data_IF_253924917083
#
_entry.id   IF_253924917083
#
_cell.length_a   1.000
_cell.length_b   1.000
_cell.length_c   1.000
_cell.angle_alpha   90.00
_cell.angle_beta   90.00
_cell.angle_gamma   90.00
#
_symmetry.space_group_name_H-M   'P 1'
#
loop_
_entity.id
_entity.type
_entity.pdbx_description
1 polymer ?
#
# COMPACT_ATOMS: atom_id res chain seq x y z
N UNK A 1 16.52 -38.25 11.21
CA UNK A 1 15.84 -37.17 10.39
C UNK A 1 14.61 -37.97 10.42
N UNK A 2 13.19 -37.02 10.82
CA UNK A 2 12.17 -36.37 10.81
C UNK A 2 11.78 -36.43 9.08
N UNK A 3 11.29 -37.34 8.63
CA UNK A 3 10.31 -36.60 7.00
C UNK A 3 9.68 -35.54 7.35
N UNK A 4 10.26 -34.19 6.33
CA UNK A 4 8.80 -33.02 6.33
C UNK A 4 7.24 -33.95 6.29
N UNK A 5 6.27 -33.43 7.64
CA UNK A 5 5.17 -33.83 7.05
C UNK A 5 4.53 -33.47 6.02
N UNK A 6 3.50 -34.49 5.62
CA UNK A 6 3.26 -34.70 4.05
C UNK A 6 2.14 -34.08 4.22
N UNK A 7 2.37 -32.44 3.98
CA UNK A 7 1.51 -31.67 3.60
C UNK A 7 0.31 -32.32 2.31
N UNK A 8 -1.48 -32.23 2.65
CA UNK A 8 -1.78 -32.46 2.09
C UNK A 8 -2.44 -31.06 1.29
N UNK A 9 -2.42 -30.80 -0.01
CA UNK A 9 -2.57 -29.75 -1.02
C UNK A 9 -3.61 -30.18 -1.55
N UNK A 10 -3.90 -31.16 -2.22
CA UNK A 10 -4.93 -32.15 -2.97
C UNK A 10 -6.10 -30.70 -3.57
N UNK A 11 -5.98 -30.33 -4.47
CA UNK A 11 -6.90 -29.40 -5.33
C UNK A 11 -7.38 -28.42 -4.58
N UNK A 12 -6.19 -28.10 -3.57
CA UNK A 12 -6.38 -26.85 -3.15
C UNK A 12 -5.33 -25.70 -4.05
N UNK A 13 -4.65 -26.01 -5.26
CA UNK A 13 -3.70 -25.45 -6.40
C UNK A 13 -4.91 -24.96 -7.08
N UNK A 14 -6.13 -25.53 -7.76
CA UNK A 14 -7.01 -25.25 -8.37
C UNK A 14 -7.69 -24.46 -7.77
N UNK A 15 -7.88 -23.73 -6.98
CA UNK A 15 -9.07 -23.13 -6.53
C UNK A 15 -9.25 -21.61 -6.14
N UNK A 16 -8.61 -21.34 -7.90
CA UNK A 16 -8.38 -20.36 -8.67
C UNK A 16 -8.27 -18.65 -7.82
N UNK A 17 -7.49 -19.06 -6.58
CA UNK A 17 -6.76 -18.10 -6.15
C UNK A 17 -5.30 -18.28 -5.86
N UNK A 18 -4.51 -16.90 -6.24
CA UNK A 18 -3.46 -16.86 -5.90
C UNK A 18 -2.55 -16.70 -4.93
N UNK A 19 -1.39 -17.41 -4.67
CA UNK A 19 -0.82 -17.72 -3.34
C UNK A 19 0.55 -16.94 -3.79
N UNK A 20 1.23 -16.13 -2.90
CA UNK A 20 2.25 -15.45 -3.03
C UNK A 20 3.04 -15.84 -1.61
N UNK A 21 4.22 -16.28 -1.69
CA UNK A 21 5.20 -17.01 -0.71
C UNK A 21 5.71 -14.81 0.33
N UNK A 22 6.50 -15.37 1.41
CA UNK A 22 7.64 -14.14 1.79
C UNK A 22 8.92 -14.07 0.97
N UNK A 23 9.36 -14.98 0.17
CA UNK A 23 10.41 -15.12 -0.37
C UNK A 23 10.06 -14.62 -1.64
N UNK A 24 8.51 -14.61 -2.43
CA UNK A 24 8.15 -13.96 -4.17
C UNK A 24 7.93 -12.81 -4.00
N UNK A 25 7.37 -12.11 -2.30
CA UNK A 25 7.46 -10.47 -2.35
C UNK A 25 8.84 -9.98 -2.13
N UNK A 26 9.51 -10.97 -1.58
CA UNK A 26 10.58 -9.85 -1.13
C UNK A 26 11.60 -10.04 -2.50
N UNK A 27 11.53 -11.05 -3.22
CA UNK A 27 12.27 -10.93 -4.79
C UNK A 27 11.75 -9.95 -5.71
N UNK A 28 9.86 -9.85 -5.76
CA UNK A 28 9.57 -8.56 -6.50
C UNK A 28 10.01 -7.00 -5.76
N UNK A 29 9.77 -6.88 -4.38
CA UNK A 29 10.41 -5.66 -4.25
C UNK A 29 11.88 -5.85 -4.15
N UNK A 30 12.15 -6.44 -4.26
CA UNK A 30 13.69 -6.16 -4.58
C UNK A 30 14.18 -5.89 -5.90
N UNK A 31 13.43 -6.16 -6.91
CA UNK A 31 12.96 -5.83 -8.44
C UNK A 31 12.72 -4.46 -8.96
N UNK A 32 11.70 -4.26 -8.16
CA UNK A 32 11.03 -3.15 -8.23
C UNK A 32 11.75 -1.60 -7.72
N UNK A 33 12.69 -2.19 -6.00
CA UNK A 33 13.33 -0.74 -5.75
C UNK A 33 14.13 -0.10 -6.40
N UNK A 34 15.10 -0.84 -7.36
CA UNK A 34 15.65 0.25 -8.04
C UNK A 34 14.81 1.48 -8.95
N UNK A 35 14.10 1.03 -9.82
CA UNK A 35 13.11 1.73 -10.35
C UNK A 35 12.62 3.06 -9.38
N UNK A 36 12.28 2.43 -8.17
CA UNK A 36 11.38 3.50 -7.30
C UNK A 36 13.22 4.49 -6.71
N UNK A 37 13.91 4.04 -6.56
CA UNK A 37 15.23 4.87 -5.94
C UNK A 37 15.86 5.51 -7.49
N UNK A 38 15.80 5.21 -8.54
CA UNK A 38 16.21 6.30 -9.84
C UNK A 38 14.89 7.21 -10.23
N UNK A 39 13.42 6.99 -9.39
CA UNK A 39 12.70 7.61 -10.08
C UNK A 39 12.04 8.66 -9.26
N UNK A 40 11.98 7.85 -7.95
CA UNK A 40 11.51 9.09 -6.90
C UNK A 40 12.43 9.26 -5.87
N UNK A 41 13.45 8.46 -5.27
CA UNK A 41 14.48 7.75 -4.06
C UNK A 41 13.75 8.74 -2.89
N UNK A 42 12.94 7.91 -2.48
CA UNK A 42 12.10 8.52 -1.29
C UNK A 42 12.87 8.99 0.13
N UNK A 43 12.39 10.10 0.71
CA UNK A 43 12.77 10.20 2.09
C UNK A 43 12.37 10.37 3.08
N UNK A 44 10.76 9.95 2.86
CA UNK A 44 9.62 8.88 4.01
C UNK A 44 8.25 7.89 3.07
N UNK A 45 8.42 6.92 3.74
CA UNK A 45 7.55 5.95 3.85
C UNK A 45 6.38 6.09 4.17
N UNK A 46 5.02 5.99 4.05
CA UNK A 46 3.66 5.97 4.85
C UNK A 46 3.23 4.54 4.50
N UNK A 47 3.12 3.58 4.95
CA UNK A 47 2.51 2.49 5.25
C UNK A 47 0.90 2.22 5.33
N UNK A 48 0.08 1.82 4.51
CA UNK A 48 -0.90 1.58 4.85
C UNK A 48 -1.29 0.39 5.88
N UNK A 49 -1.81 0.48 6.85
CA UNK A 49 -2.33 -0.17 8.00
C UNK A 49 -2.42 -1.77 7.25
N UNK A 50 -2.84 -2.80 7.80
CA UNK A 50 -2.37 -4.01 7.36
C UNK A 50 -1.50 -4.35 6.45
N UNK A 51 -2.01 -4.66 5.33
CA UNK A 51 -0.87 -4.97 4.15
C UNK A 51 0.41 -4.38 3.67
N UNK A 52 0.14 -2.96 3.96
CA UNK A 52 1.07 -2.31 3.38
C UNK A 52 2.53 -2.40 4.43
N UNK A 53 2.59 -2.61 5.57
CA UNK A 53 2.99 -3.02 6.73
C UNK A 53 4.56 -3.86 6.11
N UNK A 54 3.97 -4.92 5.82
CA UNK A 54 5.23 -6.23 5.67
C UNK A 54 6.18 -5.59 3.97
N UNK A 55 5.48 -5.09 2.80
CA UNK A 55 6.48 -4.23 1.67
C UNK A 55 6.87 -3.36 1.77
N UNK A 56 6.41 -2.30 3.37
CA UNK A 56 7.25 -1.19 3.45
C UNK A 56 8.64 -1.54 3.92
N UNK A 57 8.39 -2.22 4.78
CA UNK A 57 9.69 -3.19 5.38
C UNK A 57 10.99 -3.75 5.16
N UNK A 58 10.51 -4.36 3.87
CA UNK A 58 11.05 -4.91 2.86
C UNK A 58 11.78 -4.00 2.19
N UNK A 59 11.01 -3.19 1.63
CA UNK A 59 11.61 -2.22 0.83
C UNK A 59 12.91 -1.33 1.00
N UNK A 60 11.72 -0.58 2.46
CA UNK A 60 13.27 0.14 2.96
C UNK A 60 14.74 -0.96 3.46
N UNK A 61 14.93 -2.23 2.69
CA UNK A 61 16.18 -3.01 3.24
C UNK A 61 16.97 -2.37 1.94
N UNK A 62 16.33 -2.52 0.67
CA UNK A 62 16.92 -1.88 -1.00
C UNK A 62 16.84 -0.21 -1.06
N UNK A 63 15.97 0.17 0.04
CA UNK A 63 15.92 1.94 -0.84
C UNK A 63 17.04 2.51 0.17
N UNK A 64 17.69 2.16 1.39
CA UNK A 64 19.02 2.70 1.86
C UNK A 64 19.42 3.91 1.15
N UNK A 65 19.51 5.21 1.96
CA UNK A 65 20.29 6.48 1.84
C UNK A 65 21.86 6.57 2.24
N UNK A 66 22.07 7.09 1.20
CA UNK A 66 23.84 7.41 0.87
C UNK A 66 24.73 6.03 0.28
N UNK A 67 26.00 6.46 0.67
CA UNK A 67 27.19 5.45 -0.56
C UNK A 67 27.95 4.78 0.77
N UNK A 68 28.26 3.36 -0.15
CA UNK A 68 29.42 2.48 0.94
C UNK A 68 28.67 2.27 2.19
N UNK A 69 29.67 2.21 3.46
CA UNK A 69 29.09 1.20 4.63
C UNK A 69 28.12 2.48 5.68
N UNK A 70 28.16 3.41 5.34
CA UNK A 70 26.99 4.75 6.17
C UNK A 70 25.53 4.93 5.57
N UNK A 71 25.25 3.24 5.06
CA UNK A 71 23.76 3.65 4.62
C UNK A 71 22.62 3.78 5.75
N UNK A 72 21.95 5.29 5.65
CA UNK A 72 20.75 5.22 6.85
C UNK A 72 19.45 4.70 6.13
N UNK A 73 18.47 4.56 7.24
CA UNK A 73 17.50 4.06 6.70
C UNK A 73 16.48 4.96 6.90
N UNK A 74 15.21 4.71 5.67
CA UNK A 74 14.31 5.74 5.49
C UNK A 74 13.14 5.34 6.97
N UNK A 75 12.42 6.50 7.21
CA UNK A 75 11.82 6.42 8.13
C UNK A 75 10.33 5.76 7.31
N UNK A 76 9.71 4.86 8.44
CA UNK A 76 8.58 4.39 8.00
C UNK A 76 7.36 4.76 8.88
N UNK A 77 6.42 5.63 8.38
CA UNK A 77 5.20 5.85 9.22
C UNK A 77 4.08 4.60 8.68
N UNK A 78 2.80 4.70 9.50
CA UNK A 78 1.64 4.03 9.66
C UNK A 78 0.65 4.59 9.53
N UNK A 79 -0.37 4.46 8.71
CA UNK A 79 -1.66 5.08 8.82
C UNK A 79 -2.68 3.97 8.55
N UNK A 80 -3.36 3.95 9.20
CA UNK A 80 -5.23 3.27 9.27
C UNK A 80 -6.22 4.17 8.87
N UNK A 81 -7.14 2.87 7.89
CA UNK A 81 -8.08 3.82 7.32
C UNK A 81 -9.04 2.32 7.32
N UNK A 82 -10.21 2.69 7.90
CA UNK A 82 -11.37 2.24 7.46
C UNK A 82 -12.19 2.47 6.61
N UNK A 83 -13.02 1.57 5.96
CA UNK A 83 -13.53 2.33 4.20
C UNK A 83 -15.36 1.41 5.10
N UNK A 84 -15.71 2.70 5.82
CA UNK A 84 -17.36 2.38 6.08
C UNK A 84 -18.21 2.44 4.66
N UNK A 85 -19.33 1.40 4.75
CA UNK A 85 -20.75 2.07 3.88
C UNK A 85 -21.70 2.70 4.92
N UNK A 86 -21.72 3.45 4.74
CA UNK A 86 -23.04 4.34 4.92
C UNK A 86 -24.61 3.48 4.18
N UNK A 87 -25.08 2.73 5.24
CA UNK A 87 -25.41 1.77 5.31
C UNK A 87 -27.00 2.46 5.20
N UNK A 88 -27.86 3.56 4.34
CA UNK A 88 -28.99 4.63 4.62
C UNK A 88 -29.69 4.15 5.30
N UNK A 89 -30.00 5.01 6.51
CA UNK A 89 -31.08 4.16 7.24
C UNK A 89 -32.18 4.29 6.33
N UNK A 90 -32.90 3.42 6.28
CA UNK A 90 -34.16 3.29 5.98
C UNK A 90 -35.45 3.40 6.61
N UNK A 91 -35.44 5.14 7.50
CA UNK A 91 -36.66 5.53 8.00
C UNK A 91 -37.83 4.67 7.00
N UNK A 92 -38.56 4.32 7.72
CA UNK A 92 -39.87 3.67 7.03
C UNK A 92 -40.98 4.72 6.57
N UNK A 93 -40.88 5.58 5.98
CA UNK A 93 -41.45 6.40 5.21
C UNK A 93 -41.58 6.49 3.82
N UNK A 94 -42.70 5.34 2.83
CA UNK A 94 -42.65 5.22 1.85
C UNK A 94 -43.45 6.24 0.58
N UNK A 95 -41.87 6.40 0.12
CA UNK A 95 -42.29 7.55 -0.64
C UNK A 95 -41.34 9.07 -0.65
N UNK A 96 -40.49 8.88 -0.80
CA UNK A 96 -39.29 10.63 -1.50
C UNK A 96 -38.18 9.31 -1.57
N UNK A 97 -37.63 9.20 -3.08
CA UNK A 97 -36.43 8.84 -3.54
C UNK A 97 -35.07 9.81 -3.18
N UNK A 98 -34.87 10.01 -1.78
CA UNK A 98 -33.38 10.41 -1.75
C UNK A 98 -32.71 9.92 -2.02
N UNK A 99 -31.98 10.25 -3.38
CA UNK A 99 -30.89 9.92 -4.21
C UNK A 99 -29.78 9.13 -3.05
N UNK A 100 -29.55 8.22 -3.18
CA UNK A 100 -28.49 6.91 -1.97
C UNK A 100 -27.67 7.71 -2.68
N UNK A 101 -27.12 8.46 -1.62
CA UNK A 101 -25.63 8.81 -1.96
C UNK A 101 -24.79 7.95 -1.11
N UNK A 102 -24.44 7.00 -2.33
CA UNK A 102 -23.24 5.71 -2.20
C UNK A 102 -21.80 6.51 -1.91
N UNK A 103 -21.40 6.92 -0.72
CA UNK A 103 -20.19 7.77 -0.36
C UNK A 103 -19.55 6.35 0.62
N UNK A 104 -18.54 6.24 0.14
CA UNK A 104 -18.28 5.01 0.96
C UNK A 104 -16.68 6.36 1.85
N UNK A 105 -17.57 6.53 2.83
CA UNK A 105 -16.90 7.56 4.22
C UNK A 105 -15.74 6.75 4.97
N UNK A 106 -15.03 6.90 4.32
CA UNK A 106 -13.40 6.90 4.73
C UNK A 106 -13.12 7.46 6.03
N UNK A 107 -12.81 6.65 7.31
CA UNK A 107 -12.37 7.23 8.47
C UNK A 107 -10.64 6.82 8.86
N UNK A 108 -10.39 7.71 8.95
CA UNK A 108 -8.73 7.57 9.77
C UNK A 108 -8.80 6.99 10.73
N UNK A 109 -8.84 5.82 10.96
CA UNK A 109 -8.30 4.90 12.18
C UNK A 109 -7.34 5.71 13.38
N UNK A 110 -6.26 5.45 12.30
CA UNK A 110 -4.71 5.61 12.84
C UNK A 110 -4.07 6.90 12.11
N UNK A 111 -3.59 7.94 12.39
CA UNK A 111 -3.07 8.86 11.59
C UNK A 111 -1.82 9.42 12.18
N UNK A 112 -0.52 9.90 11.05
CA UNK A 112 0.25 10.20 11.65
C UNK A 112 0.20 11.30 12.79
N UNK A 113 1.13 10.95 13.47
CA UNK A 113 1.55 11.98 14.45
C UNK A 113 2.90 12.68 14.46
N UNK A 114 2.76 13.35 13.62
CA UNK A 114 3.54 14.53 13.41
C UNK A 114 4.35 15.24 14.49
N UNK A 115 3.94 14.88 15.31
CA UNK A 115 5.10 15.66 16.84
C UNK A 115 5.68 14.84 17.02
N UNK A 116 6.73 13.83 16.72
CA UNK A 116 7.30 12.84 16.64
C UNK A 116 8.68 12.86 15.57
N UNK A 117 8.47 13.45 14.81
CA UNK A 117 9.20 13.71 13.20
C UNK A 117 10.15 15.26 13.12
N UNK A 118 9.79 15.82 14.66
CA UNK A 118 10.23 17.17 13.78
C UNK A 118 9.22 18.52 13.76
N UNK A 119 10.09 19.74 13.36
CA UNK A 119 9.02 20.57 13.50
C UNK A 119 8.17 20.76 11.74
N UNK A 120 8.91 20.10 10.92
CA UNK A 120 8.69 19.79 9.06
C UNK A 120 8.09 18.61 8.75
N UNK A 121 7.14 17.68 9.54
CA UNK A 121 7.44 15.96 9.07
C UNK A 121 6.97 15.67 8.01
N UNK A 122 5.59 16.31 6.71
CA UNK A 122 5.48 16.19 5.83
C UNK A 122 5.97 17.09 4.80
N UNK A 123 6.13 18.42 4.83
CA UNK A 123 6.50 19.47 3.76
C UNK A 123 8.03 19.40 3.43
N UNK A 124 8.25 19.04 1.82
CA UNK A 124 9.83 19.08 1.16
C UNK A 124 10.15 17.82 1.33
N UNK A 125 9.34 16.64 1.28
CA UNK A 125 9.73 15.72 1.58
C UNK A 125 9.07 14.70 0.36
N UNK A 126 9.85 14.27 -0.23
CA UNK A 126 9.63 12.58 -1.17
C UNK A 126 8.70 11.62 -0.42
N UNK A 127 7.29 11.65 -0.48
CA UNK A 127 6.47 10.13 0.58
C UNK A 127 6.23 9.06 -0.31
N UNK A 128 6.64 7.95 -0.21
CA UNK A 128 6.70 7.06 -0.79
C UNK A 128 5.15 6.06 -0.07
N UNK A 129 3.68 6.34 -0.16
CA UNK A 129 2.80 5.52 -0.11
C UNK A 129 2.98 3.76 -0.27
N UNK A 130 2.87 2.97 0.68
CA UNK A 130 3.15 1.81 0.32
C UNK A 130 1.96 0.86 0.54
N UNK A 131 1.62 0.37 -0.07
CA UNK A 131 0.56 -1.13 0.01
C UNK A 131 1.01 -2.49 0.01
N UNK A 132 -0.40 -3.61 0.15
CA UNK A 132 0.02 -4.69 -0.72
C UNK A 132 -0.68 -4.86 -2.08
N UNK A 133 -1.47 -4.10 -1.98
CA UNK A 133 -2.69 -4.14 -3.37
C UNK A 133 -3.19 -3.24 -3.59
N UNK A 134 -3.23 -2.88 -4.80
CA UNK A 134 -3.78 -1.92 -5.86
C UNK A 134 -5.23 -2.94 -6.64
N UNK A 135 -6.11 -2.96 -5.98
CA UNK A 135 -7.66 -3.50 -6.12
C UNK A 135 -8.59 -2.74 -6.96
N UNK A 136 -9.41 -2.11 -6.21
CA UNK A 136 -10.26 -0.61 -6.63
C UNK A 136 -9.80 0.57 -7.01
N UNK A 137 -8.70 0.50 -6.13
CA UNK A 137 -7.73 2.14 -6.33
C UNK A 137 -8.35 3.15 -4.77
N UNK A 138 -9.59 2.31 -4.14
CA UNK A 138 -10.74 3.52 -3.30
C UNK A 138 -9.15 3.72 -2.43
N UNK A 139 -8.48 2.77 -1.38
CA UNK A 139 -7.56 3.31 -0.23
C UNK A 139 -6.91 4.06 -1.01
N UNK A 140 -5.69 3.69 -1.87
CA UNK A 140 -4.88 4.96 -2.33
C UNK A 140 -5.21 5.90 -2.96
N UNK A 141 -6.29 6.10 -3.22
CA UNK A 141 -7.05 7.54 -3.80
C UNK A 141 -7.29 8.51 -2.39
N UNK A 142 -7.62 7.77 -1.44
CA UNK A 142 -8.14 8.28 -0.08
C UNK A 142 -7.03 8.92 0.72
N UNK A 143 -5.77 7.78 0.34
CA UNK A 143 -4.73 7.74 1.53
C UNK A 143 -3.91 9.10 0.71
N UNK A 144 -3.86 9.21 -0.83
CA UNK A 144 -3.22 10.50 -1.51
C UNK A 144 -4.14 11.61 -0.98
N UNK A 145 -5.48 11.87 -1.22
CA UNK A 145 -6.12 12.97 -0.72
C UNK A 145 -6.16 13.41 0.43
N UNK A 146 -6.05 12.34 1.51
CA UNK A 146 -6.02 12.88 2.90
C UNK A 146 -4.61 13.32 3.33
N UNK A 147 -3.41 12.87 2.58
CA UNK A 147 -2.13 13.57 2.84
C UNK A 147 -1.85 14.57 2.22
N UNK A 148 -2.44 14.84 1.03
CA UNK A 148 -2.30 16.04 0.12
C UNK A 148 -3.16 17.38 1.15
N UNK A 149 -3.98 17.16 1.96
CA UNK A 149 -4.94 17.97 2.68
C UNK A 149 -3.37 18.46 3.74
N UNK A 150 -3.31 17.31 4.41
CA UNK A 150 -1.99 17.51 5.70
C UNK A 150 -1.07 18.73 4.95
N UNK A 151 -0.38 18.17 3.88
CA UNK A 151 0.38 18.96 3.28
C UNK A 151 0.05 20.21 3.15
N UNK A 152 -0.90 20.51 2.32
CA UNK A 152 -1.81 21.58 2.02
C UNK A 152 -1.70 22.49 3.35
N UNK A 153 -1.99 21.77 4.58
CA UNK A 153 -2.89 22.93 5.79
C UNK A 153 -1.22 23.38 6.38
N UNK A 154 -0.28 22.35 5.72
CA UNK A 154 1.41 22.80 6.83
C UNK A 154 2.13 23.85 5.86
N UNK A 155 1.60 23.46 4.26
CA UNK A 155 2.07 24.88 3.25
C UNK A 155 1.71 26.24 4.09
N UNK A 156 0.15 25.89 3.83
CA UNK A 156 -0.80 27.37 4.65
C UNK A 156 0.09 28.13 5.88
N UNK A 157 0.63 27.34 6.65
CA UNK A 157 0.95 27.85 7.75
C UNK A 157 2.53 28.81 7.96
N UNK A 158 2.91 28.19 6.73
CA UNK A 158 4.60 28.67 6.61
C UNK A 158 4.62 30.48 6.10
N UNK A 159 5.23 31.07 6.49
CA UNK A 159 5.19 32.45 6.25
C UNK A 159 5.56 32.51 4.49
N UNK A 160 5.58 33.56 4.00
CA UNK A 160 5.98 33.72 2.32
C UNK A 160 7.74 33.36 2.20
N UNK A 161 8.39 33.41 3.09
CA UNK A 161 9.97 33.46 2.91
C UNK A 161 10.15 31.77 3.43
N UNK A 162 9.58 31.12 4.28
CA UNK A 162 9.58 30.17 4.77
C UNK A 162 8.79 29.11 3.28
N UNK A 163 8.03 29.29 2.66
CA UNK A 163 7.46 28.76 1.57
C UNK A 163 8.32 28.78 0.18
N UNK A 164 9.12 30.07 -0.08
CA UNK A 164 9.65 30.20 -1.09
C UNK A 164 10.98 28.97 -0.73
N UNK A 165 11.62 29.01 0.49
CA UNK A 165 12.70 27.77 0.78
C UNK A 165 12.22 26.61 0.98
N UNK A 166 10.80 26.36 0.76
CA UNK A 166 10.80 25.03 1.19
C UNK A 166 11.14 24.39 -0.37
N UNK A 167 11.45 22.94 -0.18
CA UNK A 167 11.58 22.60 -1.91
C UNK A 167 9.91 21.75 -1.64
N UNK A 168 9.51 21.44 -2.81
CA UNK A 168 8.24 20.86 -3.33
C UNK A 168 7.80 19.82 -2.41
N UNK A 169 6.89 19.47 -1.74
CA UNK A 169 6.93 18.27 -1.38
C UNK A 169 5.81 16.83 -2.20
N UNK A 170 6.75 15.66 -2.63
CA UNK A 170 5.85 14.95 -3.50
C UNK A 170 5.64 13.56 -3.14
N UNK A 171 4.14 13.14 -4.06
CA UNK A 171 3.31 11.61 -3.78
C UNK A 171 3.97 10.88 -4.32
N UNK A 172 4.60 9.70 -3.82
CA UNK A 172 3.95 8.65 -5.22
C UNK A 172 3.35 7.22 -4.15
N UNK A 173 3.07 6.28 -5.18
CA UNK A 173 2.55 4.90 -4.50
C UNK A 173 3.40 3.80 -5.07
N UNK A 174 3.75 2.77 -4.03
CA UNK A 174 4.14 1.76 -4.19
C UNK A 174 3.01 0.59 -3.88
N UNK A 175 2.61 -0.26 -4.67
CA UNK A 175 1.90 -1.62 -4.68
C UNK A 175 2.76 -3.07 -4.83
N UNK A 176 2.69 -3.54 -3.93
CA UNK A 176 3.38 -5.13 -4.53
C UNK A 176 2.68 -5.70 -5.95
N UNK A 177 1.19 -5.70 -5.44
CA UNK A 177 0.63 -6.11 -7.13
C UNK A 177 -0.43 -5.32 -7.31
N UNK A 178 -0.72 -4.83 -8.59
CA UNK A 178 -2.01 -4.07 -9.43
C UNK A 178 -2.83 -5.53 -9.98
N UNK A 179 -4.18 -4.92 -9.52
CA UNK A 179 -5.10 -6.14 -10.50
C UNK A 179 -5.07 -5.02 -12.01
N UNK A 180 -5.38 -5.84 -12.98
CA UNK A 180 -5.35 -4.88 -13.92
C UNK A 180 -7.10 -5.53 -14.77
N UNK A 181 -7.64 -3.95 -13.82
CA UNK A 181 -9.11 -4.17 -14.03
C UNK A 181 -9.62 -2.49 -13.85
N UNK A 182 -10.80 -2.25 -14.19
CA UNK A 182 -11.20 -0.80 -13.88
C UNK A 182 -11.40 -0.39 -12.55
N UNK A 183 -10.63 0.82 -12.22
CA UNK A 183 -10.64 1.25 -11.01
C UNK A 183 -11.71 2.05 -10.51
N UNK A 184 -12.07 2.55 -9.07
CA UNK A 184 -13.26 2.90 -9.20
C UNK A 184 -13.36 4.55 -8.48
N UNK A 185 -11.79 4.75 -7.87
CA UNK A 185 -11.16 5.86 -8.47
C UNK A 185 -9.80 6.36 -9.38
N UNK A 186 -9.23 7.71 -9.41
CA UNK A 186 -8.24 8.30 -10.24
C UNK A 186 -7.07 8.68 -9.21
N UNK A 187 -5.87 8.26 -9.53
CA UNK A 187 -5.26 8.79 -8.73
C UNK A 187 -4.74 9.99 -9.46
N UNK A 188 -4.00 11.37 -8.88
CA UNK A 188 -4.10 12.61 -9.55
C UNK A 188 -2.84 12.51 -10.19
N UNK A 189 -2.23 12.96 -11.34
CA UNK A 189 -1.42 13.01 -12.66
C UNK A 189 -0.21 13.03 -12.17
N UNK A 190 -0.13 13.94 -11.27
CA UNK A 190 1.59 14.19 -10.26
C UNK A 190 2.11 13.18 -9.58
N UNK A 191 1.33 12.00 -9.26
CA UNK A 191 1.24 10.94 -8.21
C UNK A 191 2.17 9.73 -9.02
N UNK A 192 3.32 9.97 -8.93
CA UNK A 192 3.86 8.85 -9.09
C UNK A 192 3.48 7.74 -8.84
N UNK A 193 3.29 6.59 -9.80
CA UNK A 193 2.88 5.01 -9.29
C UNK A 193 4.16 4.18 -9.94
N UNK A 194 3.51 2.75 -8.73
CA UNK A 194 4.80 1.57 -8.63
C UNK A 194 3.79 0.69 -8.41
N UNK A 195 3.86 -0.37 -9.60
CA UNK A 195 3.60 -1.65 -8.79
C UNK A 195 4.73 -2.81 -9.18
N UNK A 196 4.82 -3.57 -8.31
CA UNK A 196 5.82 -4.68 -8.60
C UNK A 196 5.14 -5.70 -9.72
N UNK A 197 4.12 -5.88 -9.99
CA UNK A 197 3.34 -6.69 -10.62
C UNK A 197 1.94 -6.07 -11.06
N UNK A 198 1.32 -6.68 -12.16
CA UNK A 198 -0.04 -6.36 -12.75
C UNK A 198 -0.35 -7.73 -12.68
N UNK A 199 -1.45 -8.04 -12.08
CA UNK A 199 -2.31 -9.48 -12.07
C UNK A 199 -3.60 -9.84 -12.64
N UNK A 200 -4.16 -10.65 -12.79
CA UNK A 200 -5.35 -10.94 -13.44
C UNK A 200 -6.37 -10.15 -13.04
N UNK A 201 -7.56 -9.53 -13.66
CA UNK A 201 -8.80 -9.09 -13.09
C UNK A 201 -9.85 -9.94 -12.33
N UNK A 202 -10.16 -9.15 -11.27
CA UNK A 202 -10.83 -10.50 -10.50
C UNK A 202 -10.17 -11.35 -9.39
N UNK A 203 -8.93 -11.56 -9.78
CA UNK A 203 -7.83 -12.34 -8.99
C UNK A 203 -7.89 -12.29 -7.28
N UNK A 204 -8.24 -13.25 -6.28
CA UNK A 204 -7.84 -13.87 -4.93
C UNK A 204 -6.22 -13.74 -4.52
N UNK A 205 -6.06 -13.19 -4.52
CA UNK A 205 -4.35 -13.15 -3.81
C UNK A 205 -4.29 -13.18 -2.29
N UNK A 206 -3.89 -14.58 -1.69
CA UNK A 206 -3.76 -14.89 -0.52
C UNK A 206 -2.24 -14.49 0.06
N UNK A 207 -2.13 -13.85 0.64
CA UNK A 207 -0.53 -13.46 0.99
C UNK A 207 -0.19 -13.85 2.56
N UNK A 208 1.19 -14.43 2.79
CA UNK A 208 1.50 -15.30 3.85
C UNK A 208 1.26 -14.28 5.40
N UNK A 209 1.03 -13.30 5.47
CA UNK A 209 0.61 -12.89 6.73
C UNK A 209 -0.58 -12.88 7.39
N UNK A 210 -1.81 -13.65 6.06
CA UNK A 210 -2.79 -13.60 6.56
C UNK A 210 -3.40 -15.28 6.62
N UNK A 211 -2.29 -15.92 6.34
CA UNK A 211 -2.28 -17.18 6.91
C UNK A 211 -1.85 -17.99 7.91
N UNK A 212 -2.79 -18.72 8.35
CA UNK A 212 -2.46 -19.51 9.66
C UNK A 212 -1.30 -21.04 9.95
N UNK A 213 -1.53 -21.65 8.34
CA UNK A 213 -0.55 -22.33 8.12
C UNK A 213 0.21 -22.21 7.15
N UNK A 214 1.41 -21.77 7.55
CA UNK A 214 2.51 -20.92 6.43
C UNK A 214 3.12 -22.23 5.45
N UNK A 215 3.34 -23.10 6.38
CA UNK A 215 3.93 -24.52 5.36
C UNK A 215 3.11 -24.94 4.17
N UNK A 216 1.84 -24.91 4.68
CA UNK A 216 0.73 -25.68 3.62
C UNK A 216 0.56 -24.62 2.56
N UNK A 217 0.37 -23.48 3.04
CA UNK A 217 0.33 -21.91 2.09
C UNK A 217 1.61 -22.09 0.88
N UNK A 218 3.21 -22.41 1.48
CA UNK A 218 3.57 -22.39 0.92
C UNK A 218 3.94 -23.57 0.02
N UNK A 219 3.80 -24.80 0.38
CA UNK A 219 3.67 -25.77 -0.54
C UNK A 219 2.26 -25.48 -1.81
N UNK A 220 0.82 -25.30 -1.67
CA UNK A 220 0.65 -24.45 -2.67
C UNK A 220 0.92 -24.02 -3.31
N UNK A 221 1.90 -22.70 -2.75
CA UNK A 221 2.39 -21.82 -3.73
C UNK A 221 3.53 -22.31 -5.13
N UNK A 222 3.89 -23.14 -4.79
CA UNK A 222 5.02 -23.94 -4.84
C UNK A 222 4.41 -24.71 -6.42
N UNK A 223 3.72 -25.54 -5.43
CA UNK A 223 2.78 -26.57 -6.80
C UNK A 223 2.12 -25.72 -7.63
N UNK A 224 1.54 -24.30 -7.51
CA UNK A 224 0.84 -23.50 -8.45
C UNK A 224 2.03 -23.20 -9.36
N UNK A 225 2.67 -22.79 -9.29
CA UNK A 225 4.45 -22.15 -10.01
C UNK A 225 4.84 -23.61 -10.92
N UNK A 226 4.75 -25.10 -10.36
CA UNK A 226 4.96 -25.75 -10.81
C UNK A 226 4.01 -26.48 -12.01
N UNK A 227 3.10 -26.13 -11.70
CA UNK A 227 1.65 -26.37 -12.57
C UNK A 227 1.55 -25.04 -13.74
N UNK A 228 2.29 -23.81 -13.74
CA UNK A 228 2.27 -22.69 -14.51
C UNK A 228 0.11 -21.89 -14.21
N UNK A 229 0.07 -22.09 -13.01
CA UNK A 229 -1.50 -21.48 -12.89
C UNK A 229 -1.08 -20.15 -12.02
#
# INVERSE_FOLDING_TARGET
MSAAPQLDTQGLEYDGKIRVTYNDMHILIQKTAPRIKAEFNPDLMVAIGGGGFVPARMLRSFLKQGDGEKRRNIPIQAIGLSLYEEVGAFDGTPGLAQEEKLGKEVVRTQWLDLSTLGSKPLIGRRILIVDEVDDSRTTLSYAVAELQKDIDEHLAALTPEQRAATPPTELAIFVVHNKDQPKACSIPSHVRYFAGEDTKPKSWICYPWEQEDILLHDAIALKQKELGL
#
